data_IF_551205025011
#
_entry.id   IF_551205025011
#
_cell.length_a   1.000
_cell.length_b   1.000
_cell.length_c   1.000
_cell.angle_alpha   90.00
_cell.angle_beta   90.00
_cell.angle_gamma   90.00
#
_symmetry.space_group_name_H-M   'P 1'
#
loop_
_entity.id
_entity.type
_entity.pdbx_description
1 polymer ?
#
# COMPACT_ATOMS: atom_id res chain seq x y z
N UNK A 1 21.20 -4.68 -11.86
CA UNK A 1 21.62 -6.12 -10.74
C UNK A 1 21.20 -7.14 -11.26
N UNK A 2 22.03 -8.50 -10.98
CA UNK A 2 21.27 -9.15 -11.41
C UNK A 2 20.00 -9.50 -10.30
N UNK A 3 19.02 -10.67 -10.82
CA UNK A 3 17.47 -10.87 -10.81
C UNK A 3 17.52 -11.77 -9.23
N UNK A 4 19.08 -12.60 -8.63
CA UNK A 4 19.08 -12.90 -7.61
C UNK A 4 19.22 -11.78 -6.43
N UNK A 5 19.75 -10.51 -6.75
CA UNK A 5 20.54 -9.30 -6.11
C UNK A 5 19.11 -9.10 -5.77
N UNK A 6 18.22 -8.61 -6.75
CA UNK A 6 17.02 -8.15 -6.50
C UNK A 6 15.65 -8.62 -5.81
N UNK A 7 15.72 -9.89 -6.46
CA UNK A 7 14.91 -10.91 -4.95
C UNK A 7 15.38 -10.93 -3.62
N UNK A 8 16.66 -10.86 -3.41
CA UNK A 8 17.46 -10.54 -1.97
C UNK A 8 16.95 -9.40 -1.08
N UNK A 9 17.26 -8.66 -1.83
CA UNK A 9 16.85 -6.93 -1.68
C UNK A 9 15.14 -6.96 -1.32
N UNK A 10 14.37 -7.72 -1.97
CA UNK A 10 12.73 -8.13 -1.47
C UNK A 10 12.64 -8.54 -0.22
N UNK A 11 13.31 -9.66 0.05
CA UNK A 11 13.34 -10.70 0.88
C UNK A 11 14.15 -10.00 2.23
N UNK A 12 15.15 -9.15 2.13
CA UNK A 12 15.34 -8.67 3.09
C UNK A 12 14.63 -7.31 3.66
N UNK A 13 13.79 -6.59 2.31
CA UNK A 13 13.20 -5.29 3.12
C UNK A 13 11.55 -6.19 3.55
N UNK A 14 11.32 -7.48 3.36
CA UNK A 14 10.40 -7.84 4.20
C UNK A 14 10.49 -8.15 5.18
N UNK A 15 11.33 -8.75 5.94
CA UNK A 15 12.23 -9.07 7.09
C UNK A 15 12.11 -7.70 7.71
N UNK A 16 12.80 -6.64 7.34
CA UNK A 16 12.97 -5.31 7.57
C UNK A 16 10.90 -4.72 8.25
N UNK A 17 10.44 -4.81 7.17
CA UNK A 17 9.22 -4.52 7.57
C UNK A 17 7.80 -5.19 8.87
N UNK A 18 8.35 -6.74 8.90
CA UNK A 18 7.62 -7.82 9.81
C UNK A 18 8.84 -7.37 11.05
N UNK A 19 9.66 -7.14 11.36
CA UNK A 19 10.77 -6.61 12.63
C UNK A 19 9.94 -5.00 12.73
N UNK A 20 9.59 -4.39 11.81
CA UNK A 20 9.06 -2.91 11.99
C UNK A 20 8.07 -2.60 12.65
N UNK A 21 7.29 -3.76 12.40
CA UNK A 21 5.75 -3.87 12.53
C UNK A 21 6.08 -4.63 14.54
N UNK A 22 7.08 -5.41 14.66
CA UNK A 22 7.40 -5.98 15.97
C UNK A 22 7.07 -4.62 16.84
N UNK A 23 8.46 -4.01 16.07
CA UNK A 23 8.93 -2.60 17.01
C UNK A 23 7.95 -1.74 17.40
N UNK A 24 7.01 -1.43 16.23
CA UNK A 24 5.73 -0.23 16.21
C UNK A 24 5.00 -0.36 17.26
N UNK A 25 4.92 -2.03 17.93
CA UNK A 25 3.79 -2.15 19.10
C UNK A 25 3.83 -2.40 20.60
N UNK A 26 5.82 -1.33 20.55
CA UNK A 26 5.85 -1.35 22.05
C UNK A 26 6.51 0.04 21.86
N UNK A 27 5.62 1.27 22.91
CA UNK A 27 6.18 2.31 22.82
C UNK A 27 7.52 2.27 23.26
N UNK A 28 8.54 2.06 23.40
CA UNK A 28 9.75 1.84 23.77
C UNK A 28 11.17 1.32 22.98
N UNK A 29 10.01 0.43 21.86
CA UNK A 29 10.67 0.22 20.48
C UNK A 29 10.77 0.87 19.51
N UNK A 30 9.10 1.35 19.44
CA UNK A 30 8.84 2.40 18.37
C UNK A 30 9.77 2.72 17.57
N UNK A 31 10.97 3.45 18.12
CA UNK A 31 11.77 4.14 17.21
C UNK A 31 12.62 3.48 16.33
N UNK A 32 12.73 2.28 16.98
CA UNK A 32 13.51 1.12 16.15
C UNK A 32 13.01 0.17 15.27
N UNK A 33 11.69 0.11 15.30
CA UNK A 33 10.86 -0.04 14.64
C UNK A 33 10.77 0.69 13.25
N UNK A 34 10.43 1.97 13.86
CA UNK A 34 9.97 3.17 12.69
C UNK A 34 11.64 3.13 11.69
N UNK A 35 12.89 3.25 12.01
CA UNK A 35 14.18 2.65 11.75
C UNK A 35 14.08 1.82 10.25
N UNK A 36 13.81 0.43 11.60
CA UNK A 36 13.44 -0.91 10.55
C UNK A 36 12.85 -0.66 9.07
N UNK A 37 11.32 0.05 9.13
CA UNK A 37 10.91 0.38 8.41
C UNK A 37 11.45 1.31 7.50
N UNK A 38 11.72 2.46 7.37
CA UNK A 38 12.25 3.31 6.74
C UNK A 38 13.43 2.58 5.95
N UNK A 39 14.53 2.04 6.64
CA UNK A 39 15.60 1.17 5.97
C UNK A 39 15.05 0.02 4.66
N UNK A 40 13.92 -0.87 5.46
CA UNK A 40 13.61 -1.57 4.51
C UNK A 40 12.94 -1.04 3.39
N UNK A 41 12.48 0.13 3.46
CA UNK A 41 11.60 1.19 1.99
C UNK A 41 12.81 1.36 1.27
N UNK A 42 13.85 1.77 1.74
CA UNK A 42 14.61 2.37 1.38
C UNK A 42 15.14 1.28 0.07
N UNK A 43 15.54 0.38 0.63
CA UNK A 43 16.10 -1.25 0.09
C UNK A 43 15.42 -1.43 -1.16
N UNK A 44 13.88 -1.60 -0.83
CA UNK A 44 12.72 -1.72 -1.59
C UNK A 44 12.62 -1.19 -2.85
N UNK A 45 12.89 0.20 -2.82
CA UNK A 45 13.16 1.31 -3.67
C UNK A 45 14.15 1.37 -4.43
N UNK A 46 15.29 1.47 -3.83
CA UNK A 46 16.47 1.10 -4.86
C UNK A 46 16.48 0.00 -5.78
N UNK A 47 15.91 -1.45 -5.06
CA UNK A 47 16.01 -2.52 -5.65
C UNK A 47 15.34 -2.73 -6.96
N UNK A 48 13.89 -1.58 -6.71
CA UNK A 48 13.17 -2.06 -7.53
C UNK A 48 13.31 -0.96 -8.75
N UNK A 49 14.03 0.39 -8.24
CA UNK A 49 14.51 1.31 -9.34
C UNK A 49 15.75 0.73 -10.32
N UNK A 50 16.41 -0.15 -9.83
CA UNK A 50 17.60 -0.74 -10.34
C UNK A 50 16.82 -2.13 -11.09
N UNK A 51 15.35 -2.53 -11.26
CA UNK A 51 14.70 -3.55 -12.39
C UNK A 51 14.15 -2.98 -13.26
N UNK A 52 13.92 -1.54 -12.67
CA UNK A 52 12.62 -0.43 -13.89
C UNK A 52 13.61 -0.15 -15.14
N UNK A 53 13.41 -0.73 -16.19
CA UNK A 53 14.26 -0.15 -17.64
C UNK A 53 13.16 0.86 -18.16
N UNK A 54 12.55 0.81 -18.31
CA UNK A 54 11.37 1.88 -18.94
C UNK A 54 10.66 2.79 -17.93
N UNK A 55 10.53 3.66 -18.76
CA UNK A 55 9.90 5.61 -18.10
C UNK A 55 10.37 5.76 -16.74
N UNK A 56 11.75 5.64 -16.23
CA UNK A 56 12.58 6.30 -15.34
C UNK A 56 11.94 7.45 -15.18
N UNK A 57 11.74 8.44 -16.05
CA UNK A 57 11.50 9.56 -15.74
C UNK A 57 10.29 9.76 -15.27
N UNK A 58 9.17 8.93 -15.15
CA UNK A 58 8.03 8.84 -14.58
C UNK A 58 8.16 8.40 -13.17
N UNK A 59 8.80 7.26 -12.97
CA UNK A 59 9.06 6.65 -11.90
C UNK A 59 9.40 7.58 -10.71
N UNK A 60 10.82 8.49 -11.27
CA UNK A 60 11.79 9.02 -10.03
C UNK A 60 10.49 10.44 -10.27
N UNK A 61 9.74 10.31 -11.31
CA UNK A 61 9.07 12.29 -11.03
C UNK A 61 7.64 11.56 -9.87
N UNK A 62 7.00 10.61 -10.07
CA UNK A 62 5.86 10.25 -9.20
C UNK A 62 7.10 9.88 -7.66
N UNK A 63 7.93 9.43 -7.37
CA UNK A 63 9.08 9.39 -6.43
C UNK A 63 8.78 10.71 -5.61
N UNK A 64 9.65 11.93 -6.39
CA UNK A 64 9.61 12.72 -5.85
C UNK A 64 8.11 13.98 -4.86
N UNK A 65 7.33 13.77 -5.94
CA UNK A 65 6.30 13.87 -5.93
C UNK A 65 5.73 13.93 -4.52
N UNK A 66 5.87 12.48 -5.00
CA UNK A 66 4.70 11.65 -3.74
C UNK A 66 5.55 11.80 -2.18
N UNK A 67 7.06 11.84 -1.93
CA UNK A 67 7.87 11.86 -1.28
C UNK A 67 7.80 13.40 -0.83
N UNK A 68 7.88 14.04 -1.57
CA UNK A 68 7.78 15.98 -1.26
C UNK A 68 6.39 15.93 -0.32
N UNK A 69 5.25 15.35 -0.74
CA UNK A 69 3.97 15.85 -0.36
C UNK A 69 3.51 15.05 0.95
N UNK A 70 4.15 13.78 1.33
CA UNK A 70 4.34 13.06 2.59
C UNK A 70 5.17 14.06 3.42
N UNK A 71 5.99 14.16 2.87
CA UNK A 71 7.24 14.68 4.01
C UNK A 71 6.58 16.02 4.85
N UNK A 72 5.83 16.98 3.60
CA UNK A 72 4.84 18.12 4.41
C UNK A 72 4.00 17.81 5.08
N UNK A 73 2.99 16.50 4.70
CA UNK A 73 2.03 16.04 5.24
C UNK A 73 2.60 15.83 6.75
N UNK A 74 3.93 14.81 6.77
CA UNK A 74 4.24 14.14 8.24
C UNK A 74 4.83 15.21 9.45
N UNK A 75 4.88 16.26 8.53
CA UNK A 75 5.41 17.51 9.35
C UNK A 75 4.35 19.00 9.95
N UNK A 76 3.77 18.16 9.20
CA UNK A 76 2.28 19.48 10.06
C UNK A 76 1.21 18.87 10.72
N UNK A 77 1.32 17.16 10.34
CA UNK A 77 0.45 16.69 11.57
C UNK A 77 0.32 17.06 11.99
N UNK A 78 -0.54 17.08 13.53
CA UNK A 78 -0.45 16.72 14.74
C UNK A 78 -0.89 15.50 15.89
N UNK A 79 -0.59 14.99 16.99
CA UNK A 79 -0.56 14.07 17.24
C UNK A 79 -2.00 13.01 17.05
N UNK A 80 -2.93 14.13 17.18
CA UNK A 80 -4.35 13.91 17.75
C UNK A 80 -5.18 13.72 16.22
N UNK A 81 -4.56 14.47 14.87
CA UNK A 81 -4.68 14.22 14.05
C UNK A 81 -4.04 12.63 13.10
N UNK A 82 -3.39 12.17 14.03
CA UNK A 82 -2.88 11.09 13.29
C UNK A 82 -3.36 9.98 12.69
N UNK A 83 -4.33 9.29 13.05
CA UNK A 83 -5.50 8.50 13.16
C UNK A 83 -6.23 8.64 11.96
N UNK A 84 -6.76 10.42 11.80
CA UNK A 84 -7.01 10.40 10.09
C UNK A 84 -6.13 10.65 9.28
N UNK A 85 -4.76 10.84 9.39
CA UNK A 85 -3.91 11.34 8.52
C UNK A 85 -3.42 9.53 7.97
N UNK A 86 -3.56 8.32 8.90
CA UNK A 86 -3.46 7.18 8.51
C UNK A 86 -4.51 6.40 7.65
N UNK A 87 -5.57 6.80 7.42
CA UNK A 87 -7.15 6.48 7.16
C UNK A 87 -6.89 6.76 5.67
N UNK A 88 -6.45 8.21 5.51
CA UNK A 88 -6.59 9.18 4.37
C UNK A 88 -5.11 8.19 3.83
N UNK A 89 -3.87 8.00 4.23
CA UNK A 89 -2.96 7.09 3.37
C UNK A 89 -3.29 5.83 3.39
N UNK A 90 -4.20 5.49 4.00
CA UNK A 90 -4.54 3.96 3.80
C UNK A 90 -5.43 4.19 2.38
N UNK A 91 -6.36 4.80 2.23
CA UNK A 91 -7.31 5.23 1.00
C UNK A 91 -6.27 5.13 -0.09
N UNK A 92 -5.56 6.18 -0.07
CA UNK A 92 -4.20 5.53 -1.02
C UNK A 92 -3.56 4.54 -1.48
N UNK A 93 -3.34 3.76 -0.78
CA UNK A 93 -2.57 2.53 -0.97
C UNK A 93 -3.88 1.46 -1.54
N UNK A 94 -4.97 1.62 -0.95
CA UNK A 94 -6.06 1.22 -1.75
C UNK A 94 -6.38 1.44 -3.41
N UNK A 95 -6.28 2.61 -3.33
CA UNK A 95 -6.26 3.42 -5.22
C UNK A 95 -5.12 2.56 -5.25
N UNK A 96 -3.94 2.64 -5.25
CA UNK A 96 -2.82 2.06 -5.68
C UNK A 96 -3.07 0.69 -5.73
N UNK A 97 -3.37 0.15 -5.22
CA UNK A 97 -3.63 -1.23 -5.38
C UNK A 97 -4.53 -1.76 -6.87
N UNK A 98 -5.86 -0.95 -6.29
CA UNK A 98 -6.70 -1.24 -7.64
C UNK A 98 -6.46 -0.32 -9.04
N UNK A 99 -5.12 0.32 -9.47
CA UNK A 99 -4.93 0.84 -10.60
C UNK A 99 -3.42 -0.04 -10.91
N UNK A 100 -2.51 -0.74 -9.84
CA UNK A 100 -1.80 -1.32 -10.27
C UNK A 100 -2.52 -2.81 -10.83
N UNK A 101 -3.64 -3.19 -10.06
CA UNK A 101 -4.47 -4.53 -10.79
C UNK A 101 -4.63 -4.29 -12.23
N UNK A 102 -5.50 -3.20 -12.27
CA UNK A 102 -5.89 -2.55 -13.60
C UNK A 102 -5.06 -2.42 -14.56
N UNK A 103 -4.14 -1.77 -14.49
CA UNK A 103 -2.53 -2.38 -15.20
C UNK A 103 -2.12 -3.45 -15.59
N UNK A 104 -1.99 -4.48 -14.56
CA UNK A 104 -1.70 -5.55 -14.81
C UNK A 104 -2.62 -6.95 -15.77
N UNK A 105 -4.14 -6.09 -15.64
CA UNK A 105 -4.98 -7.25 -16.54
C UNK A 105 -4.91 -5.87 -17.91
N UNK A 106 -4.79 -5.39 -17.71
CA UNK A 106 -4.64 -4.73 -19.16
C UNK A 106 -3.32 -4.65 -19.84
N UNK A 107 -1.84 -5.48 -19.00
CA UNK A 107 -0.94 -5.71 -19.96
C UNK A 107 -0.99 -6.24 -21.15
N UNK A 108 -1.23 -6.37 -22.43
CA UNK A 108 -1.08 -7.68 -23.50
C UNK A 108 -0.19 -8.66 -22.87
N UNK A 109 1.08 -7.98 -22.83
CA UNK A 109 2.03 -9.02 -22.25
C UNK A 109 1.57 -10.32 -21.50
N UNK A 110 0.88 -9.85 -20.49
CA UNK A 110 0.43 -10.98 -19.73
C UNK A 110 0.74 -12.43 -20.63
N UNK A 111 0.00 -12.09 -21.68
CA UNK A 111 -0.59 -13.61 -22.42
C UNK A 111 0.82 -14.01 -23.02
N UNK A 112 1.77 -13.06 -23.11
CA UNK A 112 3.12 -13.73 -23.80
C UNK A 112 3.88 -14.45 -22.27
N UNK A 113 4.18 -13.81 -21.32
CA UNK A 113 4.57 -14.27 -19.80
C UNK A 113 3.67 -15.37 -19.03
N UNK A 114 2.05 -15.82 -19.47
CA UNK A 114 1.75 -16.19 -18.68
C UNK A 114 0.68 -17.40 -19.56
N UNK A 115 0.47 -18.67 -19.24
CA UNK A 115 -0.23 -19.99 -20.48
C UNK A 115 -0.76 -20.80 -19.48
N UNK A 116 -2.02 -20.99 -19.89
CA UNK A 116 -2.86 -22.16 -19.13
C UNK A 116 -3.02 -21.94 -17.70
N UNK A 117 -2.44 -22.59 -16.51
CA UNK A 117 -2.95 -22.68 -15.42
C UNK A 117 -2.43 -21.12 -14.70
N UNK A 118 -1.42 -21.22 -15.33
CA UNK A 118 -0.61 -20.00 -14.41
C UNK A 118 -1.39 -18.43 -15.00
N UNK A 119 -1.55 -18.14 -15.88
CA UNK A 119 -2.82 -17.42 -16.45
C UNK A 119 -4.12 -17.50 -15.52
N UNK A 120 -4.66 -18.14 -15.61
CA UNK A 120 -5.81 -18.37 -14.46
C UNK A 120 -5.67 -17.63 -13.42
N UNK A 121 -4.31 -18.46 -12.90
CA UNK A 121 -3.95 -18.23 -11.00
C UNK A 121 -3.98 -16.19 -11.15
N UNK A 122 -2.97 -15.94 -12.01
CA UNK A 122 -2.30 -14.86 -12.37
C UNK A 122 -3.96 -13.63 -12.41
N UNK A 123 -5.17 -14.15 -13.57
CA UNK A 123 -6.01 -13.27 -13.18
C UNK A 123 -6.78 -13.44 -12.36
N UNK A 124 -6.83 -14.39 -11.28
CA UNK A 124 -7.96 -14.67 -9.89
C UNK A 124 -6.66 -13.60 -9.29
N UNK A 125 -5.13 -14.02 -9.04
CA UNK A 125 -4.57 -12.98 -8.28
C UNK A 125 -5.14 -11.35 -8.35
N UNK A 126 -4.77 -11.02 -9.21
CA UNK A 126 -5.00 -9.63 -10.25
C UNK A 126 -6.64 -9.03 -9.78
N UNK A 127 -8.04 -9.79 -9.50
CA UNK A 127 -8.89 -9.56 -9.25
C UNK A 127 -9.31 -9.72 -7.71
N UNK A 128 -8.81 -10.41 -7.21
CA UNK A 128 -8.48 -10.16 -5.67
C UNK A 128 -8.02 -8.70 -5.12
N UNK A 129 -6.85 -8.52 -5.89
CA UNK A 129 -5.88 -7.21 -5.33
C UNK A 129 -7.06 -6.62 -5.67
N UNK A 130 -7.57 -6.35 -6.78
CA UNK A 130 -8.71 -4.71 -7.47
C UNK A 130 -9.56 -5.11 -5.99
N UNK A 131 -10.04 -6.00 -6.01
CA UNK A 131 -10.91 -5.99 -5.23
C UNK A 131 -11.19 -5.99 -3.51
N UNK A 132 -10.22 -6.18 -2.95
CA UNK A 132 -9.13 -5.66 -2.05
C UNK A 132 -8.58 -4.17 -1.60
N UNK A 133 -8.22 -3.88 -2.92
CA UNK A 133 -8.33 -2.52 -2.91
C UNK A 133 -9.26 -1.59 -2.90
N UNK A 134 -10.29 -2.12 -3.65
CA UNK A 134 -11.31 -1.11 -3.36
C UNK A 134 -12.10 -1.10 -2.21
N UNK A 135 -12.29 -2.14 -1.71
CA UNK A 135 -12.93 -2.60 -0.09
C UNK A 135 -11.66 -1.55 0.73
N UNK A 136 -10.30 -1.49 0.31
CA UNK A 136 -9.64 -0.37 1.55
C UNK A 136 -9.58 0.61 0.86
N UNK A 137 -9.80 1.26 -0.32
CA UNK A 137 -9.79 2.32 -0.61
C UNK A 137 -11.47 3.36 0.47
N UNK A 138 -12.49 2.35 -0.46
CA UNK A 138 -14.01 3.24 0.18
C UNK A 138 -13.56 2.64 1.34
N UNK A 139 -13.92 1.72 2.94
CA UNK A 139 -13.53 1.70 4.01
C UNK A 139 -12.83 2.99 4.57
N UNK A 140 -11.55 3.25 4.03
CA UNK A 140 -10.70 4.10 4.65
C UNK A 140 -10.91 5.45 4.31
N UNK A 141 -11.63 5.87 2.86
CA UNK A 141 -12.17 7.44 2.89
C UNK A 141 -13.74 7.20 3.63
N UNK A 142 -14.59 6.64 4.12
CA UNK A 142 -15.47 6.68 5.39
C UNK A 142 -14.59 7.04 6.45
N UNK A 143 -13.40 5.60 6.89
CA UNK A 143 -13.11 5.96 8.29
C UNK A 143 -12.06 7.79 8.33
N UNK A 144 -11.54 8.12 7.35
CA UNK A 144 -11.60 9.34 7.38
C UNK A 144 -12.56 10.20 7.65
N UNK A 145 -13.01 10.34 7.14
CA UNK A 145 -14.31 11.39 6.84
C UNK A 145 -15.23 11.31 8.43
N UNK A 146 -14.86 9.59 8.81
CA UNK A 146 -15.62 9.86 10.50
C UNK A 146 -14.42 10.80 11.64
N UNK A 147 -13.48 9.85 11.36
CA UNK A 147 -12.37 10.72 12.26
C UNK A 147 -11.95 12.35 11.99
N UNK A 148 -12.69 12.53 11.05
CA UNK A 148 -11.89 13.93 10.51
C UNK A 148 -13.33 15.12 10.89
N UNK A 149 -14.45 14.21 11.56
CA UNK A 149 -15.50 15.06 12.23
C UNK A 149 -16.46 15.33 10.98
N UNK A 150 -16.10 14.75 9.67
CA UNK A 150 -16.89 15.25 8.65
C UNK A 150 -18.09 14.59 8.43
N UNK A 151 -18.19 12.90 8.62
CA UNK A 151 -19.20 12.21 8.62
C UNK A 151 -19.75 12.17 10.32
N UNK A 152 -21.13 12.21 10.38
CA UNK A 152 -21.22 11.91 11.71
C UNK A 152 -20.70 10.55 12.64
N UNK A 153 -20.65 10.57 13.57
CA UNK A 153 -20.51 8.91 14.25
C UNK A 153 -21.59 8.65 14.58
N UNK A 154 -22.65 8.51 14.26
CA UNK A 154 -23.26 7.54 14.58
C UNK A 154 -23.29 6.21 13.95
N UNK A 155 -23.54 4.99 14.50
CA UNK A 155 -23.45 3.73 13.30
C UNK A 155 -24.39 3.56 12.66
N UNK A 156 -24.35 3.78 11.28
CA UNK A 156 -25.46 3.87 9.94
C UNK A 156 -26.01 1.96 10.24
N UNK A 157 -27.23 1.97 10.81
CA UNK A 157 -27.92 0.15 11.47
C UNK A 157 -28.79 0.76 9.73
N UNK A 158 -28.17 -0.55 9.33
CA UNK A 158 -28.64 -1.21 8.02
C UNK A 158 -29.88 -2.13 7.91
N UNK A 159 -30.94 -2.05 7.48
CA UNK A 159 -32.09 -2.94 7.99
C UNK A 159 -30.78 -4.29 7.38
N UNK A 160 -31.42 -5.47 8.04
CA UNK A 160 -31.48 -6.77 7.84
C UNK A 160 -29.25 -7.03 8.30
N UNK A 161 -28.99 -6.22 8.93
CA UNK A 161 -27.41 -6.32 9.58
C UNK A 161 -26.85 -7.42 10.16
N UNK A 162 -27.83 -8.35 10.35
CA UNK A 162 -27.64 -9.51 11.18
C UNK A 162 -27.25 -10.58 10.11
N UNK A 163 -28.24 -10.50 9.26
CA UNK A 163 -27.91 -11.59 7.82
C UNK A 163 -26.41 -11.16 7.12
N UNK A 164 -25.99 -9.55 7.41
CA UNK A 164 -25.01 -8.93 6.31
C UNK A 164 -23.82 -9.71 7.04
N UNK A 165 -24.39 -9.70 8.38
CA UNK A 165 -22.55 -10.32 9.31
C UNK A 165 -22.30 -11.95 9.61
N UNK A 166 -22.68 -12.68 8.67
CA UNK A 166 -22.86 -14.33 8.38
C UNK A 166 -22.42 -14.66 7.39
#
# INVERSE_FOLDING_TARGET
>A
MSEGIVTASYVGATILFILALGGLSNQETARRGNLFGMIGMAVALIATMSAVTANLGILIGGLLLGSTIGLILAKRVQMTQMPELVAMLHSLVGLAAVLVGFANFMDPGRLLHYTGIELTIHDVETYLGILIGAITLSGSVIAFGKLSGKIGGNPMLLPGRHWMNL
#
